data_IF_628641990244
#
_entry.id   IF_628641990244
#
_cell.length_a   1.000
_cell.length_b   1.000
_cell.length_c   1.000
_cell.angle_alpha   90.00
_cell.angle_beta   90.00
_cell.angle_gamma   90.00
#
_symmetry.space_group_name_H-M   'P 1'
#
loop_
_entity.id
_entity.type
_entity.pdbx_description
1 polymer ?
#
# COMPACT_ATOMS: atom_id res chain seq x y z
N UNK A 1 -13.18 5.38 47.66
CA UNK A 1 -11.95 5.44 46.85
C UNK A 1 -12.53 4.07 46.28
N UNK A 2 -11.75 4.12 45.06
CA UNK A 2 -12.25 3.00 43.75
C UNK A 2 -12.19 1.61 44.17
N UNK A 3 -12.93 0.73 44.14
CA UNK A 3 -13.23 -0.52 44.42
C UNK A 3 -11.56 -1.30 43.78
N UNK A 4 -11.30 -2.92 44.10
CA UNK A 4 -10.66 -3.57 43.40
C UNK A 4 -10.83 -3.52 41.89
N UNK A 5 -12.69 -4.11 41.38
CA UNK A 5 -13.04 -4.00 40.57
C UNK A 5 -13.28 -2.76 39.33
N UNK A 6 -13.20 -1.90 39.80
CA UNK A 6 -13.31 -0.58 38.91
C UNK A 6 -11.84 -0.11 38.85
N UNK A 7 -11.06 -0.40 39.44
CA UNK A 7 -9.52 -0.38 39.38
C UNK A 7 -8.90 -1.18 38.35
N UNK A 8 -9.55 -2.74 38.37
CA UNK A 8 -9.31 -3.50 36.97
C UNK A 8 -9.79 -3.21 35.74
N UNK A 9 -11.36 -2.65 35.73
CA UNK A 9 -11.78 -2.24 34.39
C UNK A 9 -11.36 -0.91 33.92
N UNK A 10 -10.76 -0.30 34.83
CA UNK A 10 -10.24 0.96 34.22
C UNK A 10 -8.35 0.53 33.49
N UNK A 11 -7.79 -0.54 34.26
CA UNK A 11 -6.70 -0.74 33.96
C UNK A 11 -7.22 -1.47 32.03
N UNK A 12 -7.66 -2.32 32.24
CA UNK A 12 -8.51 -2.86 31.15
C UNK A 12 -8.72 -1.81 29.88
N UNK A 13 -9.25 -1.03 30.35
CA UNK A 13 -9.94 -0.07 29.06
C UNK A 13 -8.65 0.91 28.76
N UNK A 14 -7.18 1.11 29.59
CA UNK A 14 -6.23 1.74 29.36
C UNK A 14 -5.41 0.67 28.55
N UNK A 15 -5.25 -0.77 28.98
CA UNK A 15 -4.55 -1.21 28.19
C UNK A 15 -4.97 -1.44 26.67
N UNK A 16 -6.30 -1.60 26.51
CA UNK A 16 -6.90 -1.57 25.65
C UNK A 16 -6.10 -0.81 24.78
N UNK A 17 -6.85 0.75 24.96
CA UNK A 17 -6.44 2.22 24.56
C UNK A 17 -5.08 2.33 23.58
N UNK A 18 -3.94 1.52 24.69
CA UNK A 18 -2.50 1.62 24.42
C UNK A 18 -2.02 0.41 23.38
N UNK A 19 -2.68 -0.06 23.24
CA UNK A 19 -2.69 -0.88 22.32
C UNK A 19 -3.25 -0.62 20.89
N UNK A 20 -4.61 -0.28 20.77
CA UNK A 20 -4.80 0.76 19.75
C UNK A 20 -4.05 1.82 19.51
N UNK A 21 -3.41 2.11 19.93
CA UNK A 21 -2.09 3.42 19.70
C UNK A 21 -0.82 3.26 19.46
N UNK A 22 -0.49 2.13 19.18
CA UNK A 22 0.95 1.11 19.43
C UNK A 22 0.33 0.46 17.92
N UNK A 23 -0.56 0.41 17.72
CA UNK A 23 -1.09 -0.72 16.60
C UNK A 23 -1.01 0.35 15.26
N UNK A 24 -1.90 1.22 15.64
CA UNK A 24 -1.83 2.42 14.50
C UNK A 24 -0.73 3.07 14.20
N UNK A 25 0.72 3.33 15.51
CA UNK A 25 1.90 3.34 14.70
C UNK A 25 2.57 2.18 14.08
N UNK A 26 2.03 1.19 14.71
CA UNK A 26 2.92 -0.10 13.67
C UNK A 26 2.48 -0.29 12.36
N UNK A 27 1.10 0.31 11.92
CA UNK A 27 0.36 -0.03 10.58
C UNK A 27 0.97 1.15 9.71
N UNK A 28 1.05 2.96 10.96
CA UNK A 28 1.89 3.41 9.95
C UNK A 28 3.15 3.49 9.49
N UNK A 29 4.74 2.79 10.03
CA UNK A 29 5.75 2.56 10.08
C UNK A 29 5.73 1.16 8.70
N UNK A 30 4.45 0.33 8.95
CA UNK A 30 4.48 -1.30 8.51
C UNK A 30 4.20 -0.46 6.77
N UNK A 31 3.53 0.51 6.71
CA UNK A 31 2.97 0.94 5.23
C UNK A 31 4.02 2.07 4.67
N UNK A 32 4.73 2.92 5.13
CA UNK A 32 5.58 3.35 4.81
C UNK A 32 7.00 3.51 4.93
N UNK A 33 7.82 1.51 5.41
CA UNK A 33 8.35 0.88 5.01
C UNK A 33 8.65 0.35 3.67
N UNK A 34 6.99 -0.20 3.31
CA UNK A 34 6.69 -0.86 1.89
C UNK A 34 7.28 0.29 0.83
N UNK A 35 6.79 1.74 1.32
CA UNK A 35 6.95 2.74 -0.23
C UNK A 35 8.60 2.76 0.19
N UNK A 36 9.43 2.82 0.98
CA UNK A 36 10.78 2.95 1.27
C UNK A 36 11.01 1.84 0.81
N UNK A 37 10.84 0.36 0.68
CA UNK A 37 12.18 -0.68 0.23
C UNK A 37 11.27 -1.15 -1.15
N UNK A 38 10.24 -0.43 -1.74
CA UNK A 38 9.96 -0.58 -3.13
C UNK A 38 10.79 0.85 -3.72
N UNK A 39 10.80 1.84 -3.40
CA UNK A 39 11.49 3.21 -4.08
C UNK A 39 13.29 2.57 -3.98
N UNK A 40 14.17 1.88 -3.68
CA UNK A 40 15.16 1.29 -3.42
C UNK A 40 15.07 -0.06 -4.02
N UNK A 41 14.70 -0.49 -4.68
CA UNK A 41 14.65 -1.99 -5.23
C UNK A 41 14.44 -2.95 -4.17
N UNK A 42 14.25 -2.97 -2.92
CA UNK A 42 14.19 -3.40 -1.63
C UNK A 42 13.73 -4.95 -1.86
N UNK A 43 13.56 -5.27 -3.22
CA UNK A 43 11.72 -6.42 -3.22
C UNK A 43 11.73 -7.40 -2.33
N UNK A 44 13.04 -8.03 -1.48
CA UNK A 44 12.78 -9.24 -0.70
C UNK A 44 12.36 -8.64 0.76
N UNK A 45 12.22 -7.02 0.86
CA UNK A 45 12.22 -6.39 2.13
C UNK A 45 10.79 -5.87 2.20
N UNK A 46 10.39 -5.92 1.01
CA UNK A 46 9.04 -5.52 0.33
C UNK A 46 8.54 -6.83 0.69
N UNK A 47 8.22 -7.70 -0.05
CA UNK A 47 7.83 -9.20 0.25
C UNK A 47 7.85 -9.47 1.12
N UNK A 48 8.59 -9.41 1.85
CA UNK A 48 8.88 -9.80 3.49
C UNK A 48 7.75 -8.85 4.69
N UNK A 49 7.09 -7.70 4.11
CA UNK A 49 5.78 -7.37 4.79
C UNK A 49 4.26 -7.87 4.51
N UNK A 50 4.30 -8.61 3.43
CA UNK A 50 2.75 -9.90 3.59
C UNK A 50 3.09 -10.49 4.42
N UNK A 51 1.69 -10.70 4.28
CA UNK A 51 1.34 -12.19 4.94
C UNK A 51 1.82 -13.27 4.44
N UNK A 52 1.83 -14.58 4.65
CA UNK A 52 1.91 -15.42 3.88
C UNK A 52 0.85 -15.97 2.94
N UNK A 53 -0.03 -15.58 3.04
CA UNK A 53 -1.22 -15.63 2.14
C UNK A 53 -1.86 -14.24 1.44
N UNK A 54 -0.64 -13.57 1.66
CA UNK A 54 -0.97 -11.79 1.53
C UNK A 54 -1.23 -11.70 -0.24
N UNK A 55 -1.76 -10.85 -0.34
CA UNK A 55 -2.34 -10.45 -2.00
C UNK A 55 -1.40 -8.83 -2.51
N UNK A 56 -0.99 -8.74 -3.58
CA UNK A 56 -1.09 -7.51 -4.26
C UNK A 56 -1.55 -7.33 -5.47
N UNK A 57 -1.79 -5.94 -5.57
CA UNK A 57 -2.89 -5.86 -6.97
C UNK A 57 -2.48 -4.69 -7.01
N UNK A 58 -1.51 -4.24 -8.42
CA UNK A 58 -0.97 -2.27 -8.65
C UNK A 58 -1.53 -2.12 -10.05
N UNK A 59 -2.31 -1.05 -10.58
CA UNK A 59 -2.28 -0.47 -11.99
C UNK A 59 -3.00 -1.22 -12.91
N UNK A 60 -4.20 -2.08 -11.99
CA UNK A 60 -4.75 -3.22 -12.88
C UNK A 60 -4.29 -4.32 -13.56
N UNK A 61 -2.99 -4.47 -13.04
CA UNK A 61 -2.03 -5.51 -13.62
C UNK A 61 -2.78 -7.08 -13.34
N UNK A 62 -3.91 -7.62 -12.68
CA UNK A 62 -4.08 -8.00 -11.74
C UNK A 62 -3.64 -8.67 -10.55
N UNK A 63 -3.94 -9.57 -9.59
CA UNK A 63 -3.80 -10.25 -8.47
C UNK A 63 -2.87 -11.20 -8.75
N UNK A 64 -1.61 -10.74 -7.38
CA UNK A 64 -0.45 -11.76 -7.12
C UNK A 64 -0.88 -12.47 -5.56
N UNK A 65 -0.97 -13.68 -5.44
CA UNK A 65 -1.41 -14.24 -4.79
C UNK A 65 -0.74 -14.97 -3.90
N UNK A 66 -0.11 -14.98 -2.49
CA UNK A 66 0.57 -15.24 -1.55
C UNK A 66 1.94 -14.50 -1.78
N UNK A 67 2.58 -14.20 -0.54
CA UNK A 67 3.86 -13.58 -0.40
C UNK A 67 5.17 -14.11 -1.57
N UNK A 68 4.99 -15.60 -1.83
CA UNK A 68 5.99 -15.95 -3.18
C UNK A 68 5.47 -14.98 -4.27
N UNK A 69 4.25 -14.85 -4.77
CA UNK A 69 4.25 -14.07 -5.59
C UNK A 69 3.90 -12.92 -6.11
N UNK A 70 3.98 -12.01 -4.64
CA UNK A 70 4.22 -10.74 -4.71
C UNK A 70 5.60 -10.36 -5.11
N UNK A 71 6.57 -11.80 -4.50
CA UNK A 71 8.15 -11.68 -4.25
C UNK A 71 8.76 -11.13 -5.89
N UNK A 72 7.96 -12.53 -6.14
CA UNK A 72 7.94 -12.70 -8.02
C UNK A 72 8.12 -11.17 -9.09
N UNK A 73 6.81 -10.47 -8.92
CA UNK A 73 5.83 -9.56 -9.27
C UNK A 73 6.81 -8.13 -8.96
N UNK A 74 7.70 -8.30 -7.64
CA UNK A 74 8.11 -6.95 -7.54
C UNK A 74 9.48 -7.15 -8.00
N UNK A 75 10.39 -8.38 -7.72
CA UNK A 75 11.43 -8.79 -8.56
C UNK A 75 11.48 -8.41 -10.38
N UNK A 76 10.44 -8.11 -10.95
CA UNK A 76 10.19 -7.84 -12.48
C UNK A 76 9.87 -6.28 -12.41
N UNK A 77 10.21 -5.72 -11.50
CA UNK A 77 9.89 -4.14 -11.32
C UNK A 77 11.56 -3.62 -12.28
N UNK A 78 11.63 -2.69 -12.75
CA UNK A 78 13.11 -1.89 -13.37
C UNK A 78 13.73 -1.78 -11.91
N UNK A 79 15.12 -2.22 -12.32
CA UNK A 79 16.25 -2.22 -11.41
C UNK A 79 16.21 -0.70 -10.55
N UNK A 80 16.73 -0.45 -9.36
CA UNK A 80 17.12 0.94 -8.61
C UNK A 80 18.61 0.60 -8.67
N UNK A 81 18.93 1.88 -9.33
CA UNK A 81 20.57 1.98 -9.53
C UNK A 81 20.43 3.74 -9.70
N UNK A 82 21.93 3.84 -10.05
CA UNK A 82 22.85 5.49 -10.54
C UNK A 82 21.64 5.77 -11.57
N UNK A 83 21.09 7.11 -11.98
CA UNK A 83 20.38 7.57 -12.65
C UNK A 83 19.15 7.27 -12.68
N UNK A 84 18.18 6.95 -11.77
CA UNK A 84 17.62 6.55 -11.33
C UNK A 84 16.88 6.75 -10.36
N UNK A 85 15.41 7.56 -10.10
CA UNK A 85 14.75 8.17 -8.70
C UNK A 85 13.22 7.47 -8.95
N UNK A 86 13.13 7.07 -7.59
CA UNK A 86 11.88 6.18 -7.30
C UNK A 86 10.95 6.79 -6.09
N UNK A 87 10.21 7.82 -5.69
CA UNK A 87 9.83 7.67 -4.71
C UNK A 87 8.41 7.67 -4.72
N UNK A 88 7.93 7.07 -3.72
CA UNK A 88 6.12 5.97 -3.44
C UNK A 88 6.13 6.48 -2.06
N UNK A 89 5.83 7.80 -1.74
CA UNK A 89 5.67 8.55 -0.24
C UNK A 89 3.77 7.84 -0.09
N UNK A 90 3.84 7.51 1.33
CA UNK A 90 2.67 6.74 2.04
C UNK A 90 1.97 8.11 2.38
N UNK A 91 1.16 8.27 2.44
CA UNK A 91 0.73 9.62 2.95
C UNK A 91 -0.52 9.75 3.31
N UNK A 92 -1.28 10.42 4.30
CA UNK A 92 -3.16 10.59 4.58
C UNK A 92 -3.35 9.39 5.11
N UNK A 93 -2.89 8.65 5.71
CA UNK A 93 -4.04 7.82 6.27
C UNK A 93 -4.87 7.33 6.97
N UNK A 94 -5.99 6.72 6.82
CA UNK A 94 -7.26 6.44 7.30
C UNK A 94 -7.43 5.07 7.74
N UNK A 95 -6.95 4.97 9.15
CA UNK A 95 -6.70 3.64 9.76
C UNK A 95 -8.30 3.15 10.36
N UNK A 96 -8.81 1.83 9.78
CA UNK A 96 -9.55 0.72 11.03
C UNK A 96 -8.96 0.33 11.26
N UNK A 97 -8.80 -0.30 12.72
CA UNK A 97 -8.09 -0.98 13.57
C UNK A 97 -8.89 -1.77 15.06
N UNK A 98 -9.07 -2.74 14.18
CA UNK A 98 -9.42 -3.89 15.32
C UNK A 98 -8.45 -4.87 16.23
N UNK A 99 -7.88 -4.16 16.95
CA UNK A 99 -6.75 -4.70 18.13
C UNK A 99 -7.23 -5.84 18.39
N UNK A 100 -8.33 -6.04 18.87
CA UNK A 100 -8.46 -7.64 19.68
C UNK A 100 -8.26 -8.53 18.69
N UNK A 101 -9.36 -8.23 17.29
CA UNK A 101 -9.24 -9.50 16.69
C UNK A 101 -8.23 -9.39 15.73
N UNK A 102 -6.68 -8.60 15.97
CA UNK A 102 -5.33 -8.72 15.16
C UNK A 102 -5.85 -7.89 13.49
N UNK A 103 -6.95 -7.36 12.66
CA UNK A 103 -6.84 -7.17 11.89
C UNK A 103 -7.30 -5.67 11.54
N UNK A 104 -6.78 -5.03 10.23
CA UNK A 104 -6.86 -3.44 10.15
C UNK A 104 -7.68 -3.54 8.40
N UNK A 105 -7.94 -2.48 8.33
CA UNK A 105 -8.18 -1.65 7.02
C UNK A 105 -7.66 -0.65 7.17
N UNK A 106 -6.82 -0.36 5.91
CA UNK A 106 -5.98 1.23 5.59
C UNK A 106 -6.22 2.17 4.63
N UNK A 107 -6.64 3.14 4.29
CA UNK A 107 -6.43 3.77 2.91
C UNK A 107 -5.31 4.83 2.99
N UNK A 108 -4.45 4.99 1.85
CA UNK A 108 -3.10 5.81 1.88
C UNK A 108 -3.53 6.76 0.67
N UNK A 109 -2.68 7.74 0.68
CA UNK A 109 -2.45 8.37 -0.54
C UNK A 109 -1.16 8.46 -1.03
N UNK A 110 -0.44 7.83 -2.22
CA UNK A 110 0.82 7.60 -2.33
C UNK A 110 0.91 9.12 -3.47
N UNK A 111 2.07 9.85 -3.45
CA UNK A 111 2.95 10.58 -4.19
C UNK A 111 4.01 10.08 -4.92
N UNK A 112 3.50 10.23 -5.99
CA UNK A 112 5.17 9.06 -6.90
C UNK A 112 6.00 9.93 -7.74
N UNK A 113 7.19 9.61 -7.76
CA UNK A 113 8.09 10.55 -8.39
C UNK A 113 9.27 9.09 -9.41
N UNK A 114 8.76 9.12 -10.60
CA UNK A 114 9.20 7.69 -11.06
C UNK A 114 10.57 8.75 -12.47
N UNK A 115 11.73 8.38 -12.63
CA UNK A 115 12.25 8.54 -13.82
C UNK A 115 13.60 7.97 -13.66
N UNK A 116 14.45 8.03 -15.12
CA UNK A 116 15.55 7.68 -15.82
C UNK A 116 16.13 8.50 -16.21
N UNK A 117 17.26 8.97 -15.95
CA UNK A 117 18.25 9.60 -16.77
C UNK A 117 18.04 9.23 -18.39
N UNK A 118 18.05 10.51 -18.95
CA UNK A 118 18.07 10.44 -20.46
C UNK A 118 16.87 9.17 -21.35
N UNK A 119 15.91 8.93 -20.34
CA UNK A 119 14.30 8.61 -20.63
C UNK A 119 13.25 9.53 -20.40
N UNK A 120 13.06 9.44 -19.18
CA UNK A 120 12.24 10.09 -18.85
C UNK A 120 11.74 10.39 -16.90
N UNK A 121 10.80 10.80 -16.81
CA UNK A 121 10.58 11.62 -16.03
C UNK A 121 9.10 11.80 -15.43
N UNK A 122 8.66 11.12 -14.34
CA UNK A 122 6.81 11.69 -14.06
C UNK A 122 6.78 11.80 -12.97
N UNK A 123 5.55 12.46 -12.49
CA UNK A 123 4.37 12.46 -11.57
C UNK A 123 3.53 11.30 -11.66
N UNK A 124 3.55 10.71 -10.53
CA UNK A 124 2.22 9.80 -10.38
C UNK A 124 1.28 10.08 -9.12
N UNK A 125 0.32 9.75 -9.16
CA UNK A 125 -0.60 9.33 -7.60
C UNK A 125 -1.62 7.94 -7.65
N UNK A 126 -1.62 7.67 -6.38
CA UNK A 126 -2.07 6.17 -6.19
C UNK A 126 -2.80 6.48 -4.88
N UNK A 127 -4.11 5.61 -4.89
CA UNK A 127 -4.99 5.44 -3.67
C UNK A 127 -4.73 4.11 -3.62
N UNK A 128 -3.85 3.64 -2.13
CA UNK A 128 -4.16 2.00 -1.93
C UNK A 128 -5.05 2.30 -1.08
N UNK A 129 -6.11 0.76 -0.82
CA UNK A 129 -6.83 0.59 -0.46
C UNK A 129 -6.83 -1.19 0.36
N UNK A 130 -6.25 -1.07 1.46
CA UNK A 130 -5.17 -2.03 2.02
C UNK A 130 -6.09 -2.93 3.21
N UNK A 131 -5.63 -4.34 3.34
CA UNK A 131 -6.17 -4.73 4.84
C UNK A 131 -4.88 -5.54 5.27
N UNK A 132 -5.01 -5.50 6.70
CA UNK A 132 -3.96 -6.05 7.41
C UNK A 132 -4.65 -7.02 8.29
N UNK A 133 -3.33 -7.86 9.10
CA UNK A 133 -3.54 -9.11 9.86
C UNK A 133 -2.70 -9.41 10.62
N UNK A 134 -2.52 -9.34 11.72
CA UNK A 134 -1.63 -9.82 12.65
C UNK A 134 -1.01 -11.13 12.19
N UNK A 135 -0.09 -11.70 12.03
CA UNK A 135 0.20 -12.77 11.97
C UNK A 135 1.79 -13.27 13.24
N UNK A 136 1.56 -14.33 13.60
CA UNK A 136 2.34 -14.75 14.30
C UNK A 136 3.15 -13.33 15.18
N UNK A 137 1.92 -12.61 15.91
CA UNK A 137 2.17 -11.57 16.64
C UNK A 137 3.02 -10.28 15.97
N UNK A 138 2.81 -10.48 14.80
CA UNK A 138 3.16 -8.86 13.74
C UNK A 138 2.33 -8.46 12.74
N UNK A 139 2.16 -7.24 12.97
CA UNK A 139 1.42 -6.70 11.58
C UNK A 139 1.97 -6.82 10.03
N UNK A 140 1.22 -7.33 9.48
CA UNK A 140 1.46 -7.92 7.68
C UNK A 140 0.28 -7.49 7.36
N UNK A 141 0.81 -7.02 5.97
CA UNK A 141 -0.31 -6.49 4.78
C UNK A 141 -0.63 -7.97 4.55
N UNK A 142 -2.24 -7.90 4.16
CA UNK A 142 -2.88 -8.93 4.24
C UNK A 142 -3.89 -8.66 2.40
N UNK A 143 -3.34 -7.84 2.13
CA UNK A 143 -4.03 -7.23 0.99
C UNK A 143 -3.72 -6.05 0.70
N UNK A 144 -2.94 -5.72 -0.67
CA UNK A 144 -2.27 -4.60 -0.84
C UNK A 144 -3.10 -3.95 -2.20
N UNK A 145 -3.99 -3.19 -2.72
CA UNK A 145 -4.77 -2.34 -3.34
C UNK A 145 -4.27 -1.25 -3.91
N UNK A 146 -3.10 -1.03 -5.17
CA UNK A 146 -2.88 0.19 -5.27
C UNK A 146 -3.38 0.84 -6.38
N UNK A 147 -3.98 1.45 -6.64
CA UNK A 147 -5.07 2.55 -7.67
C UNK A 147 -4.43 3.50 -8.23
N UNK A 148 -4.23 3.57 -9.61
CA UNK A 148 -3.42 4.56 -9.97
C UNK A 148 -4.77 5.79 -10.47
N UNK A 149 -4.40 7.20 -9.77
CA UNK A 149 -5.48 7.86 -10.16
C UNK A 149 -4.15 8.43 -11.70
N UNK A 150 -3.35 9.44 -11.53
CA UNK A 150 -2.80 10.03 -12.79
C UNK A 150 -1.26 9.12 -12.69
N UNK A 151 -0.82 9.49 -13.99
CA UNK A 151 0.95 9.44 -14.70
C UNK A 151 0.79 10.51 -14.91
N UNK A 152 1.62 11.28 -15.05
CA UNK A 152 2.32 12.59 -16.32
C UNK A 152 3.56 12.88 -16.34
N UNK A 153 4.09 12.96 -17.55
CA UNK A 153 5.24 13.65 -17.83
C UNK A 153 5.39 15.00 -17.00
N UNK A 154 6.85 14.70 -16.34
CA UNK A 154 7.19 16.19 -15.16
C UNK A 154 7.09 17.45 -15.51
N UNK A 155 7.38 17.44 -16.79
CA UNK A 155 7.61 18.94 -17.40
C UNK A 155 5.76 19.37 -18.50
N UNK A 156 5.61 18.42 -18.52
CA UNK A 156 4.32 18.54 -19.33
C UNK A 156 3.21 19.71 -18.25
N UNK A 157 3.29 18.21 -17.05
CA UNK A 157 1.51 18.46 -16.16
C UNK A 157 0.78 18.19 -16.41
N UNK A 158 -0.02 17.42 -14.96
CA UNK A 158 -1.23 16.81 -15.29
C UNK A 158 -2.91 17.57 -16.45
N UNK A 159 -2.52 18.80 -16.26
CA UNK A 159 -2.94 19.26 -17.31
C UNK A 159 -2.86 19.52 -18.65
N UNK A 160 -2.27 18.61 -18.99
CA UNK A 160 -2.34 18.41 -20.56
C UNK A 160 -2.11 16.86 -21.00
N UNK A 161 -2.50 15.97 -20.07
CA UNK A 161 -3.44 14.94 -20.22
C UNK A 161 -2.34 14.16 -19.07
N UNK A 162 -2.75 12.74 -19.28
CA UNK A 162 -1.79 11.23 -18.27
C UNK A 162 -1.25 10.75 -19.41
N UNK A 163 -0.62 10.16 -18.56
CA UNK A 163 0.22 8.67 -19.44
C UNK A 163 -0.52 7.44 -18.90
N UNK A 164 -0.95 6.60 -19.93
CA UNK A 164 -1.96 5.89 -20.02
C UNK A 164 -1.48 4.72 -18.89
N UNK A 165 -2.31 3.71 -18.38
CA UNK A 165 -1.37 2.27 -17.84
C UNK A 165 -1.11 1.51 -17.86
N UNK A 166 0.21 0.73 -17.83
CA UNK A 166 0.75 -0.12 -18.61
C UNK A 166 -0.10 -1.48 -17.78
N UNK A 167 -0.88 -2.41 -18.63
CA UNK A 167 -1.75 -3.78 -17.71
C UNK A 167 -1.01 -4.67 -17.48
N UNK A 168 0.86 -4.85 -17.76
CA UNK A 168 1.38 -5.82 -18.30
C UNK A 168 2.95 -5.96 -17.18
N UNK A 169 3.14 -6.53 -16.63
CA UNK A 169 4.89 -6.51 -16.35
C UNK A 169 5.27 -7.64 -16.83
N UNK A 170 6.37 -7.45 -17.71
CA UNK A 170 7.00 -8.69 -18.07
C UNK A 170 7.79 -9.69 -17.74
N UNK A 171 7.49 -11.06 -17.76
CA UNK A 171 7.95 -12.13 -17.29
C UNK A 171 7.62 -12.51 -16.41
N UNK A 172 6.35 -11.96 -15.98
CA UNK A 172 5.30 -12.55 -14.77
C UNK A 172 3.87 -12.35 -15.30
N UNK A 173 2.89 -13.09 -14.79
CA UNK A 173 1.34 -13.08 -15.23
C UNK A 173 0.66 -13.22 -13.88
N UNK A 174 -0.52 -12.06 -13.70
CA UNK A 174 -0.84 -12.64 -12.57
C UNK A 174 -1.82 -13.87 -12.32
N UNK A 175 -2.27 -14.12 -10.58
CA UNK A 175 -2.91 -15.41 -10.56
C UNK A 175 -4.20 -14.83 -10.38
N UNK A 176 -4.61 -13.81 -10.81
CA UNK A 176 -6.41 -13.65 -11.12
C UNK A 176 -5.95 -12.22 -12.24
N UNK A 177 -7.78 -12.28 -12.43
CA UNK A 177 -7.69 -11.09 -13.16
C UNK A 177 -7.86 -9.88 -12.29
N UNK A 178 -7.74 -8.54 -12.88
CA UNK A 178 -7.86 -7.77 -12.28
C UNK A 178 -9.41 -7.60 -11.25
N UNK A 179 -9.26 -6.56 -10.28
CA UNK A 179 -10.80 -7.00 -9.08
C UNK A 179 -11.41 -5.83 -10.19
N UNK A 180 -11.09 -4.86 -10.88
CA UNK A 180 -11.99 -3.99 -11.83
C UNK A 180 -11.39 -3.39 -12.42
N UNK A 181 -12.17 -2.94 -13.78
CA UNK A 181 -11.57 -1.95 -14.59
C UNK A 181 -11.45 -0.88 -14.50
N UNK A 182 -10.63 0.14 -14.89
CA UNK A 182 -10.57 1.57 -14.58
C UNK A 182 -9.57 2.29 -15.32
N UNK A 183 -9.57 3.24 -15.90
CA UNK A 183 -8.35 4.30 -16.27
C UNK A 183 -7.81 5.22 -15.26
N UNK A 184 -6.35 5.49 -15.76
CA UNK A 184 -6.37 6.77 -14.91
C UNK A 184 -6.38 7.44 -15.46
N UNK A 185 -6.09 9.31 -15.06
CA UNK A 185 -6.53 10.74 -15.33
C UNK A 185 -5.81 10.81 -16.79
N UNK A 186 -6.47 11.45 -17.28
CA UNK A 186 -7.43 12.36 -17.93
C UNK A 186 -9.52 11.07 -17.67
N UNK A 187 -9.47 9.88 -17.61
CA UNK A 187 -10.18 9.43 -16.76
C UNK A 187 -10.32 9.03 -15.36
N UNK A 188 -12.01 9.15 -15.02
CA UNK A 188 -12.30 9.48 -14.00
C UNK A 188 -12.34 8.14 -13.30
N UNK A 189 -11.82 7.88 -12.05
CA UNK A 189 -11.75 6.89 -10.74
C UNK A 189 -11.77 7.27 -9.37
N UNK A 190 -12.81 6.59 -9.07
CA UNK A 190 -13.04 6.35 -7.80
C UNK A 190 -12.81 5.16 -6.93
N UNK A 191 -11.67 4.97 -6.33
CA UNK A 191 -10.84 3.82 -5.59
C UNK A 191 -11.93 3.28 -4.65
N UNK A 192 -12.55 2.19 -4.76
CA UNK A 192 -13.09 1.77 -3.68
C UNK A 192 -12.46 2.11 -2.47
N UNK A 193 -13.47 1.66 -1.22
CA UNK A 193 -13.07 2.13 0.27
C UNK A 193 -14.05 1.54 1.34
N UNK A 194 -12.98 1.46 2.16
CA UNK A 194 -14.02 0.01 3.39
C UNK A 194 -14.89 0.98 4.58
N UNK A 195 -15.09 2.11 4.43
CA UNK A 195 -15.70 3.42 5.58
C UNK A 195 -16.61 3.74 4.81
N UNK A 196 -18.27 4.02 5.11
CA UNK A 196 -18.94 5.23 4.68
C UNK A 196 -18.91 6.40 5.78
N UNK A 197 -17.97 6.33 7.08
CA UNK A 197 -17.98 7.58 7.95
C UNK A 197 -16.90 7.15 9.09
N UNK A 198 -15.89 8.59 9.79
CA UNK A 198 -14.47 8.57 9.95
C UNK A 198 -14.55 8.95 11.11
#
# INVERSE_FOLDING_TARGET
MPTPEELLARIEALEARALAAEDYRELVNLQGAYGYYVDKGLWDKAANLFADEGTLEIAGRGVYVGRARVREYLGRLPEYGDGTIYNHMQLQPVLHIDSAAGTAKGRWRTLMMVGFIGREGRWGEATYENSYVRERGKWRIASLHGIINFYCEYDEGWHRGGVPLLRSTEGVQPDRPPSFEYEAHPKAVIAPFHYDEV
#
